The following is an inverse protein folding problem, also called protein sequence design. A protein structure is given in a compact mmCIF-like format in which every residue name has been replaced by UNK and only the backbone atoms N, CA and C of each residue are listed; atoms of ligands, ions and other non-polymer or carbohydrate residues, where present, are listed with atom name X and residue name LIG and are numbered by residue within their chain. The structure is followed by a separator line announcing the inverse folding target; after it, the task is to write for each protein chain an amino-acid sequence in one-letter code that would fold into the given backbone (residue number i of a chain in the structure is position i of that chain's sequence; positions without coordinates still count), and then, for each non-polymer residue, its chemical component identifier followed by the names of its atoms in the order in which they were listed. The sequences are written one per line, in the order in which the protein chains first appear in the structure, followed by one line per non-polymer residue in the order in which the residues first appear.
data_IF_658689651281
#
_entry.id   IF_658689651281
#
_cell.length_a   1.000
_cell.length_b   1.000
_cell.length_c   1.000
_cell.angle_alpha   90.00
_cell.angle_beta   90.00
_cell.angle_gamma   90.00
#
_symmetry.space_group_name_H-M   'P 1'
#
loop_
_entity.id
_entity.type
_entity.pdbx_description
1 polymer ?
#
# COMPACT_ATOMS: atom_id res chain seq x y z
N UNK A 1 29.49 -66.40 13.30
CA UNK A 1 30.87 -65.43 13.58
C UNK A 1 29.79 -64.23 12.98
N UNK A 2 30.61 -63.08 13.83
CA UNK A 2 29.85 -61.75 13.58
C UNK A 2 31.36 -60.93 13.47
N UNK A 3 31.86 -59.89 12.73
CA UNK A 3 31.22 -58.62 13.61
C UNK A 3 31.01 -57.48 12.32
N UNK A 4 30.95 -56.09 12.79
CA UNK A 4 30.12 -55.53 13.14
C UNK A 4 30.26 -54.31 11.81
N UNK A 5 28.82 -53.42 12.15
CA UNK A 5 28.89 -52.14 11.14
C UNK A 5 29.90 -51.11 11.40
N UNK A 6 30.04 -49.93 10.54
CA UNK A 6 30.11 -48.96 11.42
C UNK A 6 29.52 -47.98 10.79
N UNK A 7 28.47 -46.68 11.60
CA UNK A 7 28.15 -45.66 11.10
C UNK A 7 29.20 -44.80 11.89
N UNK A 8 29.01 -43.71 12.06
CA UNK A 8 29.27 -42.16 11.04
C UNK A 8 30.58 -41.68 10.57
N UNK A 9 31.12 -41.24 9.45
CA UNK A 9 32.03 -39.97 9.48
C UNK A 9 31.67 -38.29 9.82
N UNK A 10 31.37 -38.12 10.93
CA UNK A 10 31.71 -36.82 11.44
C UNK A 10 32.66 -36.03 10.88
N UNK A 11 33.37 -35.32 10.32
CA UNK A 11 34.33 -34.05 10.31
C UNK A 11 33.71 -33.20 9.53
N UNK A 12 34.20 -31.92 11.10
CA UNK A 12 33.94 -30.57 10.76
C UNK A 12 34.92 -30.22 11.86
N UNK A 13 35.96 -29.29 11.39
CA UNK A 13 36.40 -28.02 10.98
C UNK A 13 37.43 -28.08 10.51
N UNK A 14 37.32 -26.98 9.25
CA UNK A 14 38.53 -25.83 8.68
C UNK A 14 38.27 -24.87 8.35
N UNK A 15 38.87 -24.04 9.39
CA UNK A 15 38.72 -22.61 9.67
C UNK A 15 40.21 -22.22 8.92
N UNK A 16 40.21 -21.39 7.85
CA UNK A 16 41.18 -20.75 6.75
C UNK A 16 40.87 -19.14 7.13
N UNK A 17 41.72 -18.70 7.64
CA UNK A 17 41.81 -17.52 8.04
C UNK A 17 42.44 -16.34 6.52
N UNK A 18 42.22 -16.12 6.61
CA UNK A 18 42.82 -14.41 5.49
C UNK A 18 44.18 -14.91 3.86
N UNK A 19 44.06 -14.15 2.88
CA UNK A 19 44.70 -12.90 3.52
C UNK A 19 43.94 -11.33 2.78
N UNK A 20 43.54 -10.03 3.52
CA UNK A 20 43.57 -8.67 2.92
C UNK A 20 44.40 -8.60 1.38
N UNK A 21 43.13 -7.87 1.12
CA UNK A 21 44.34 -7.53 -0.16
C UNK A 21 43.23 -5.50 -0.18
N UNK A 22 43.98 -5.00 0.92
CA UNK A 22 43.78 -3.33 0.50
C UNK A 22 44.32 -2.83 -0.42
N UNK A 23 43.93 -2.35 -1.65
CA UNK A 23 44.30 -1.70 -2.82
C UNK A 23 43.47 -1.05 -3.83
N UNK A 24 42.44 -0.15 -3.51
CA UNK A 24 43.09 1.19 -3.55
C UNK A 24 43.25 1.34 -5.13
N UNK A 25 42.03 2.21 -5.60
CA UNK A 25 42.11 2.09 -7.61
C UNK A 25 40.84 2.92 -7.42
N UNK A 26 40.83 4.49 -6.99
CA UNK A 26 39.50 5.30 -7.45
C UNK A 26 39.76 5.37 -9.03
N UNK A 27 38.34 5.28 -10.15
CA UNK A 27 37.75 5.66 -10.93
C UNK A 27 36.47 6.37 -10.04
N UNK A 28 35.98 7.21 -9.94
CA UNK A 28 34.70 8.08 -10.54
C UNK A 28 33.71 7.59 -11.63
N UNK A 29 32.87 6.93 -10.99
CA UNK A 29 31.87 7.05 -12.04
C UNK A 29 30.42 7.29 -11.24
N UNK A 30 29.98 8.19 -11.50
CA UNK A 30 28.67 8.80 -11.08
C UNK A 30 27.41 7.76 -11.16
N UNK A 31 27.31 7.69 -9.35
CA UNK A 31 26.11 7.00 -9.01
C UNK A 31 24.84 7.90 -8.89
N UNK A 32 24.35 8.46 -10.34
CA UNK A 32 23.04 9.25 -10.61
C UNK A 32 22.24 7.89 -9.26
N UNK A 33 21.51 8.72 -8.65
CA UNK A 33 20.37 8.20 -7.87
C UNK A 33 19.03 7.83 -8.40
N UNK A 34 18.85 6.10 -9.08
CA UNK A 34 17.95 5.58 -9.57
C UNK A 34 16.74 5.54 -8.22
N UNK A 35 15.95 6.40 -8.44
CA UNK A 35 14.98 6.48 -7.52
C UNK A 35 14.06 4.72 -8.13
N UNK A 36 13.41 4.06 -7.17
CA UNK A 36 12.46 2.73 -7.28
C UNK A 36 11.41 3.85 -7.92
N UNK A 37 10.82 3.71 -9.16
CA UNK A 37 10.04 3.82 -9.66
C UNK A 37 8.93 2.39 -9.06
N UNK A 38 8.00 2.48 -8.72
CA UNK A 38 7.25 1.40 -8.51
C UNK A 38 6.57 1.51 -9.84
N UNK A 39 6.77 0.72 -10.97
CA UNK A 39 6.44 0.49 -12.16
C UNK A 39 5.04 -0.75 -11.94
N UNK A 40 3.95 0.45 -11.52
CA UNK A 40 2.48 -0.56 -11.33
C UNK A 40 2.44 -0.87 -12.71
N UNK A 41 2.67 -1.72 -13.59
CA UNK A 41 2.31 -2.26 -15.05
C UNK A 41 1.44 -3.04 -14.73
N UNK A 42 0.51 -1.82 -15.12
CA UNK A 42 -0.90 -2.65 -15.63
C UNK A 42 -1.16 -3.24 -16.48
N UNK A 43 -1.07 -4.08 -17.16
CA UNK A 43 -0.56 -4.75 -18.39
C UNK A 43 -2.43 -4.75 -18.48
N UNK A 44 -3.43 -3.73 -19.09
CA UNK A 44 -4.45 -3.39 -19.85
C UNK A 44 -4.56 -4.11 -20.97
N UNK A 45 -4.39 -5.51 -21.16
CA UNK A 45 -4.60 -6.31 -21.95
C UNK A 45 -6.12 -6.58 -22.22
N UNK A 46 -6.88 -5.97 -22.90
CA UNK A 46 -8.51 -6.97 -22.92
C UNK A 46 -7.97 -8.02 -23.05
N UNK A 47 -8.63 -8.85 -22.08
CA UNK A 47 -8.37 -10.47 -22.22
C UNK A 47 -10.01 -10.53 -22.70
N UNK A 48 -9.87 -10.75 -24.23
CA UNK A 48 -11.18 -10.92 -25.01
C UNK A 48 -11.79 -12.29 -24.27
N UNK A 49 -12.56 -12.64 -22.93
CA UNK A 49 -13.15 -13.76 -22.15
C UNK A 49 -13.89 -14.36 -23.53
N UNK A 50 -13.75 -15.55 -23.45
CA UNK A 50 -14.65 -16.10 -24.04
C UNK A 50 -16.14 -16.00 -23.37
N UNK A 51 -16.36 -15.15 -24.54
CA UNK A 51 -18.29 -15.22 -23.53
C UNK A 51 -18.64 -16.88 -23.32
N UNK A 52 -18.52 -17.01 -22.35
CA UNK A 52 -19.41 -18.06 -22.01
C UNK A 52 -21.04 -18.24 -22.04
N UNK A 53 -21.48 -18.42 -22.69
CA UNK A 53 -23.17 -17.67 -22.98
C UNK A 53 -23.56 -18.19 -21.53
N UNK A 54 -23.89 -16.90 -21.01
CA UNK A 54 -25.29 -17.22 -19.73
C UNK A 54 -26.40 -17.95 -20.00
N UNK A 55 -26.32 -19.12 -19.53
CA UNK A 55 -27.60 -19.82 -19.62
C UNK A 55 -28.58 -18.72 -18.27
N UNK A 56 -29.11 -18.05 -18.74
CA UNK A 56 -30.46 -17.46 -18.04
C UNK A 56 -31.22 -19.03 -17.67
N UNK A 57 -32.04 -19.09 -17.15
CA UNK A 57 -32.80 -20.28 -16.85
C UNK A 57 -34.62 -19.64 -17.36
N UNK A 58 -34.41 -19.87 -18.89
CA UNK A 58 -35.54 -19.67 -19.71
C UNK A 58 -36.55 -20.92 -19.65
N UNK A 59 -37.59 -20.54 -19.38
CA UNK A 59 -38.83 -21.17 -19.09
C UNK A 59 -39.66 -20.89 -20.56
N UNK A 60 -39.74 -22.08 -21.10
CA UNK A 60 -40.74 -22.20 -22.08
C UNK A 60 -40.63 -24.00 -22.34
N UNK A 61 -41.73 -24.51 -22.08
CA UNK A 61 -42.85 -25.26 -22.25
C UNK A 61 -42.79 -25.90 -23.66
N UNK A 62 -42.74 -27.08 -24.24
CA UNK A 62 -43.65 -27.85 -25.20
C UNK A 62 -42.29 -28.14 -26.59
N UNK A 63 -41.55 -28.95 -26.46
CA UNK A 63 -41.27 -29.59 -27.61
C UNK A 63 -41.65 -31.17 -27.42
N UNK A 64 -42.31 -31.79 -27.50
CA UNK A 64 -42.43 -33.28 -28.04
C UNK A 64 -41.29 -33.42 -28.96
N UNK A 65 -40.36 -34.51 -28.72
CA UNK A 65 -40.06 -35.30 -29.66
C UNK A 65 -38.69 -35.86 -29.37
N UNK A 66 -38.32 -36.86 -29.67
CA UNK A 66 -37.16 -37.82 -29.95
C UNK A 66 -36.41 -38.93 -28.42
N UNK A 67 -37.52 -39.41 -28.00
CA UNK A 67 -37.30 -40.89 -26.77
C UNK A 67 -35.62 -41.80 -27.73
N UNK A 68 -34.80 -41.40 -27.52
CA UNK A 68 -34.00 -42.58 -28.17
C UNK A 68 -34.62 -43.85 -28.76
N UNK A 69 -34.29 -44.61 -29.67
CA UNK A 69 -34.65 -45.82 -30.12
C UNK A 69 -33.94 -46.74 -28.55
N UNK A 70 -34.91 -46.94 -27.50
CA UNK A 70 -34.50 -48.46 -27.37
C UNK A 70 -34.32 -49.78 -27.84
N UNK A 71 -33.02 -50.13 -27.99
CA UNK A 71 -32.62 -51.51 -29.06
C UNK A 71 -34.17 -52.13 -28.59
N UNK A 72 -35.16 -52.24 -29.82
CA UNK A 72 -36.34 -53.11 -29.86
C UNK A 72 -35.52 -54.46 -29.83
N UNK A 73 -35.66 -54.95 -28.12
CA UNK A 73 -36.24 -56.37 -28.24
C UNK A 73 -36.65 -56.96 -29.41
N UNK A 74 -36.14 -57.00 -30.38
CA UNK A 74 -36.17 -58.19 -31.66
C UNK A 74 -36.72 -59.65 -31.20
N UNK A 75 -37.73 -59.27 -30.85
CA UNK A 75 -38.86 -60.68 -30.30
C UNK A 75 -38.82 -61.26 -31.71
N UNK A 76 -37.94 -62.36 -31.67
CA UNK A 76 -38.13 -63.36 -32.69
C UNK A 76 -39.05 -64.62 -31.88
N UNK A 77 -40.71 -64.21 -32.34
CA UNK A 77 -41.50 -64.63 -32.99
C UNK A 77 -41.24 -66.11 -33.63
N UNK A 78 -40.19 -66.49 -33.36
CA UNK A 78 -39.81 -67.77 -34.50
C UNK A 78 -40.68 -69.41 -33.29
N UNK A 79 -41.55 -69.73 -33.94
CA UNK A 79 -42.83 -71.09 -33.63
C UNK A 79 -41.20 -72.28 -33.59
N UNK A 80 -40.99 -72.64 -32.46
CA UNK A 80 -40.88 -73.56 -32.46
C UNK A 80 -41.75 -75.14 -31.83
N UNK A 81 -42.84 -75.39 -32.92
CA UNK A 81 -43.19 -76.41 -32.65
C UNK A 81 -41.86 -77.49 -32.28
N UNK A 82 -42.38 -78.79 -31.10
CA UNK A 82 -41.55 -79.98 -31.04
C UNK A 82 -40.87 -80.64 -32.71
N UNK A 83 -40.48 -80.05 -33.25
CA UNK A 83 -39.91 -80.66 -34.30
C UNK A 83 -38.80 -81.81 -33.46
N UNK A 84 -39.27 -82.94 -33.54
CA UNK A 84 -38.57 -84.24 -32.80
C UNK A 84 -37.59 -84.08 -34.02
N UNK A 85 -36.33 -83.60 -33.22
CA UNK A 85 -35.12 -83.43 -34.23
C UNK A 85 -34.68 -84.78 -33.95
N UNK A 86 -35.16 -85.91 -34.60
CA UNK A 86 -34.61 -86.86 -35.45
C UNK A 86 -33.35 -86.82 -35.68
N UNK A 87 -32.65 -87.11 -34.79
CA UNK A 87 -31.27 -87.38 -34.59
C UNK A 87 -30.25 -87.63 -35.80
N UNK A 88 -29.61 -87.11 -36.67
CA UNK A 88 -29.41 -87.23 -37.95
C UNK A 88 -28.40 -87.64 -38.24
N UNK A 89 -28.18 -88.61 -37.16
CA UNK A 89 -27.61 -89.98 -37.73
C UNK A 89 -28.11 -90.91 -36.58
N UNK A 90 -28.47 -92.35 -37.27
CA UNK A 90 -29.10 -93.16 -35.79
C UNK A 90 -27.40 -94.28 -35.74
N UNK A 91 -27.04 -94.57 -35.17
CA UNK A 91 -25.92 -94.71 -34.21
C UNK A 91 -25.00 -94.77 -33.86
N UNK A 92 -25.02 -93.16 -33.74
CA UNK A 92 -23.70 -92.17 -32.94
C UNK A 92 -23.27 -93.19 -31.87
N UNK A 93 -22.11 -94.09 -32.02
CA UNK A 93 -21.68 -94.63 -29.95
C UNK A 93 -20.85 -93.54 -29.55
N UNK A 94 -20.05 -92.82 -30.07
CA UNK A 94 -19.35 -91.57 -29.10
C UNK A 94 -20.20 -90.96 -28.01
N UNK A 95 -19.72 -91.13 -26.52
CA UNK A 95 -20.48 -90.41 -26.01
C UNK A 95 -19.57 -88.51 -25.83
N UNK A 96 -20.16 -87.87 -25.35
CA UNK A 96 -19.52 -86.51 -24.61
C UNK A 96 -18.24 -87.12 -23.35
N UNK A 97 -17.17 -86.84 -24.48
CA UNK A 97 -15.62 -86.88 -23.05
C UNK A 97 -14.83 -88.37 -23.66
N UNK A 98 -15.47 -88.99 -24.82
CA UNK A 98 -15.02 -89.77 -26.12
C UNK A 98 -13.48 -88.80 -26.31
N UNK A 99 -12.24 -89.57 -26.13
CA UNK A 99 -11.26 -88.55 -27.07
C UNK A 99 -10.84 -89.35 -28.12
N UNK A 100 -11.16 -88.91 -29.61
CA UNK A 100 -11.08 -89.06 -30.78
C UNK A 100 -9.55 -89.32 -31.11
N UNK A 101 -8.61 -89.19 -30.46
CA UNK A 101 -7.30 -89.18 -30.11
C UNK A 101 -6.73 -90.22 -29.50
N UNK A 102 -7.25 -90.57 -28.56
CA UNK A 102 -7.16 -91.77 -27.75
C UNK A 102 -7.63 -93.33 -28.60
N UNK A 103 -9.37 -93.20 -29.02
CA UNK A 103 -9.69 -94.43 -29.89
C UNK A 103 -10.26 -94.07 -30.64
N UNK A 104 -9.48 -95.40 -32.38
CA UNK A 104 -9.20 -95.01 -33.13
C UNK A 104 -10.99 -95.51 -33.88
N UNK A 105 -11.55 -96.00 -33.61
CA UNK A 105 -13.25 -96.39 -33.12
C UNK A 105 -14.38 -94.84 -32.98
N UNK A 106 -13.70 -94.23 -32.77
CA UNK A 106 -13.79 -93.09 -31.95
C UNK A 106 -13.44 -92.12 -33.26
N UNK A 107 -12.52 -92.14 -33.49
CA UNK A 107 -12.16 -91.34 -34.31
C UNK A 107 -12.81 -91.53 -36.33
N UNK A 108 -12.91 -92.74 -36.02
CA UNK A 108 -13.05 -93.48 -37.36
C UNK A 108 -15.19 -93.07 -37.72
N UNK A 109 -15.77 -93.01 -36.55
CA UNK A 109 -16.95 -92.75 -36.49
C UNK A 109 -17.10 -91.03 -36.44
N UNK A 110 -16.20 -90.22 -36.01
CA UNK A 110 -16.31 -88.82 -36.04
C UNK A 110 -16.01 -88.48 -37.62
N UNK A 111 -15.42 -88.96 -38.17
CA UNK A 111 -14.91 -89.05 -39.37
C UNK A 111 -15.88 -89.51 -40.69
N UNK A 112 -16.89 -90.22 -40.11
CA UNK A 112 -17.74 -90.75 -40.85
C UNK A 112 -18.88 -90.08 -40.79
N UNK A 113 -18.85 -89.21 -39.86
CA UNK A 113 -19.99 -88.24 -40.26
C UNK A 113 -19.40 -86.89 -40.13
N UNK A 114 -18.57 -86.60 -40.04
CA UNK A 114 -17.90 -85.47 -40.06
C UNK A 114 -17.72 -84.67 -41.81
N UNK A 115 -17.41 -86.06 -42.55
CA UNK A 115 -17.31 -85.68 -44.09
C UNK A 115 -18.59 -86.34 -44.67
N UNK A 116 -18.93 -84.83 -45.42
CA UNK A 116 -20.01 -85.08 -46.46
C UNK A 116 -20.03 -86.14 -47.61
N UNK A 117 -20.57 -86.63 -48.36
CA UNK A 117 -20.38 -88.32 -49.33
C UNK A 117 -19.88 -87.27 -50.07
N UNK A 118 -19.83 -85.99 -50.88
CA UNK A 118 -19.11 -85.58 -51.68
C UNK A 118 -17.57 -85.31 -51.13
N UNK A 119 -17.04 -84.77 -50.13
CA UNK A 119 -15.91 -85.27 -49.21
C UNK A 119 -15.03 -86.74 -49.50
N UNK A 120 -15.65 -87.49 -49.25
CA UNK A 120 -15.59 -89.06 -49.01
C UNK A 120 -15.36 -89.20 -50.37
N UNK A 121 -16.00 -88.88 -51.55
CA UNK A 121 -15.94 -88.93 -53.18
C UNK A 121 -14.64 -88.58 -53.86
N UNK A 122 -14.58 -87.72 -52.91
CA UNK A 122 -13.16 -86.37 -53.57
C UNK A 122 -12.07 -87.32 -52.38
N UNK A 123 -12.15 -87.64 -51.66
CA UNK A 123 -10.79 -88.67 -50.94
C UNK A 123 -10.35 -89.62 -52.02
N UNK A 124 -11.20 -90.21 -51.83
CA UNK A 124 -11.16 -91.65 -52.75
C UNK A 124 -10.85 -91.31 -53.76
N UNK A 125 -11.33 -90.33 -55.12
CA UNK A 125 -10.42 -90.08 -56.03
C UNK A 125 -9.05 -89.22 -56.06
N UNK A 126 -8.62 -88.67 -55.02
CA UNK A 126 -7.10 -88.40 -54.82
C UNK A 126 -6.06 -89.49 -54.78
N UNK A 127 -5.13 -89.34 -55.30
CA UNK A 127 -4.03 -90.04 -54.60
C UNK A 127 -3.21 -89.92 -53.45
N UNK A 128 -3.12 -91.20 -52.59
CA UNK A 128 -2.60 -90.86 -51.14
C UNK A 128 -1.70 -89.84 -50.58
N UNK A 129 -0.77 -89.80 -52.08
CA UNK A 129 0.20 -88.75 -51.78
C UNK A 129 -0.29 -87.12 -51.72
N UNK A 130 -1.44 -86.77 -52.85
CA UNK A 130 -2.10 -85.97 -53.36
C UNK A 130 -2.40 -85.29 -51.77
N UNK A 131 -3.20 -86.84 -51.17
CA UNK A 131 -3.97 -86.17 -49.89
C UNK A 131 -3.12 -86.17 -49.18
N UNK A 132 -2.22 -86.64 -48.68
CA UNK A 132 -1.03 -85.82 -47.49
C UNK A 132 -0.46 -84.67 -47.71
N UNK A 133 -0.16 -84.22 -48.52
CA UNK A 133 0.39 -82.75 -49.37
C UNK A 133 -0.23 -82.10 -49.24
N UNK A 134 -1.90 -82.51 -49.47
CA UNK A 134 -2.82 -80.98 -49.18
C UNK A 134 -3.34 -80.84 -47.50
N UNK A 135 -3.30 -81.87 -46.80
CA UNK A 135 -3.01 -82.22 -45.57
C UNK A 135 -2.11 -81.49 -44.63
N UNK A 136 -0.88 -81.44 -44.89
CA UNK A 136 0.13 -81.35 -44.71
C UNK A 136 0.16 -79.34 -45.20
N UNK A 137 -0.49 -79.02 -46.24
CA UNK A 137 0.11 -77.30 -46.32
C UNK A 137 -1.64 -77.01 -45.31
N UNK A 138 -2.75 -77.72 -45.45
CA UNK A 138 -3.41 -77.05 -44.54
C UNK A 138 -2.76 -76.95 -42.91
N UNK A 139 -2.65 -78.05 -42.54
CA UNK A 139 -2.04 -77.59 -41.55
C UNK A 139 -1.02 -76.44 -41.03
N UNK A 140 -0.21 -76.50 -42.20
CA UNK A 140 1.24 -75.46 -42.08
C UNK A 140 0.20 -73.83 -42.40
N UNK A 141 -0.37 -73.84 -42.68
CA UNK A 141 -1.38 -73.01 -42.86
C UNK A 141 -2.29 -72.23 -41.90
N UNK A 142 -2.69 -73.84 -41.35
CA UNK A 142 -3.71 -73.22 -40.10
C UNK A 142 -2.73 -73.17 -38.42
N UNK A 143 -1.30 -73.46 -38.54
CA UNK A 143 -0.60 -72.98 -37.96
C UNK A 143 -0.20 -71.85 -37.86
N UNK A 144 0.24 -71.16 -39.07
CA UNK A 144 0.52 -69.67 -39.26
C UNK A 144 -0.50 -68.84 -38.82
N UNK A 145 -1.49 -69.43 -39.35
CA UNK A 145 -2.94 -68.30 -38.79
C UNK A 145 -2.81 -68.44 -37.32
N UNK A 146 -3.08 -69.55 -36.80
CA UNK A 146 -2.82 -69.29 -35.12
C UNK A 146 -1.85 -68.54 -34.26
N UNK A 147 -0.56 -69.14 -35.17
CA UNK A 147 0.64 -68.40 -34.62
C UNK A 147 0.33 -66.37 -34.99
N UNK A 148 0.11 -66.15 -35.86
CA UNK A 148 -0.37 -64.82 -36.22
C UNK A 148 -1.20 -64.03 -35.19
N UNK A 149 -2.72 -64.93 -35.02
CA UNK A 149 -3.53 -64.21 -34.40
C UNK A 149 -2.76 -64.04 -32.19
N UNK A 150 -1.94 -65.25 -32.52
CA UNK A 150 -1.31 -65.37 -30.65
C UNK A 150 -0.41 -63.96 -31.21
N UNK A 151 0.13 -63.60 -32.08
CA UNK A 151 0.59 -61.96 -32.26
C UNK A 151 0.19 -61.08 -31.83
N UNK A 152 -1.34 -60.74 -32.82
CA UNK A 152 -1.81 -60.38 -32.61
C UNK A 152 -2.55 -60.05 -31.05
N UNK A 153 -2.75 -60.71 -30.98
CA UNK A 153 -3.52 -60.70 -29.26
C UNK A 153 -2.07 -60.07 -28.19
N UNK A 154 -1.17 -60.81 -28.07
CA UNK A 154 0.01 -60.25 -27.36
C UNK A 154 0.17 -58.92 -27.54
N UNK A 155 0.14 -57.70 -28.50
CA UNK A 155 0.62 -56.84 -29.14
C UNK A 155 -0.46 -55.87 -28.37
N UNK A 156 -1.74 -56.54 -28.70
CA UNK A 156 -3.47 -55.86 -28.28
C UNK A 156 -3.00 -55.71 -26.78
N UNK A 157 -2.77 -56.69 -25.91
CA UNK A 157 -2.24 -56.66 -24.69
C UNK A 157 -1.16 -56.20 -24.22
N UNK A 158 -0.23 -55.42 -24.87
CA UNK A 158 1.18 -54.84 -24.71
C UNK A 158 0.52 -53.16 -24.92
N UNK A 159 0.04 -53.11 -26.04
CA UNK A 159 -0.64 -51.75 -26.11
C UNK A 159 -1.78 -51.40 -24.63
N UNK A 160 -2.59 -52.54 -24.47
CA UNK A 160 -3.81 -52.12 -23.40
C UNK A 160 -2.51 -51.71 -22.10
N UNK A 161 -1.85 -52.68 -21.48
CA UNK A 161 -0.70 -52.16 -20.24
C UNK A 161 0.00 -50.89 -20.50
N UNK A 162 0.35 -50.54 -22.15
CA UNK A 162 1.17 -49.16 -21.71
C UNK A 162 -0.18 -48.31 -21.79
N UNK A 163 -1.34 -48.34 -22.30
CA UNK A 163 -2.43 -47.43 -22.08
C UNK A 163 -2.37 -47.35 -20.26
N UNK A 164 -2.94 -48.35 -19.92
CA UNK A 164 -3.26 -48.58 -18.40
C UNK A 164 -2.39 -48.06 -17.31
N UNK A 165 -1.17 -48.01 -18.06
CA UNK A 165 0.43 -47.51 -17.20
C UNK A 165 0.20 -45.90 -17.33
N UNK A 166 0.01 -45.47 -18.88
CA UNK A 166 0.01 -44.00 -19.49
C UNK A 166 -1.36 -43.22 -18.06
N UNK A 167 -2.32 -43.78 -17.95
CA UNK A 167 -3.82 -43.17 -17.47
C UNK A 167 -3.40 -43.20 -15.77
N UNK A 168 -2.57 -44.30 -15.20
CA UNK A 168 -2.14 -44.74 -13.75
C UNK A 168 -1.14 -43.08 -13.70
N UNK A 169 -0.18 -42.97 -14.45
CA UNK A 169 0.89 -42.11 -14.58
C UNK A 169 0.19 -40.97 -14.31
N UNK A 170 -0.75 -40.34 -15.48
CA UNK A 170 -1.60 -39.40 -15.30
C UNK A 170 -2.19 -38.50 -14.40
N UNK A 171 -2.78 -40.02 -13.61
CA UNK A 171 -3.80 -39.63 -12.41
C UNK A 171 -2.80 -38.95 -11.17
N UNK A 172 -1.80 -39.69 -11.26
CA UNK A 172 -0.78 -39.83 -10.17
C UNK A 172 0.00 -38.51 -10.64
N UNK A 173 0.26 -37.99 -11.73
CA UNK A 173 0.40 -36.38 -11.98
C UNK A 173 -0.69 -35.28 -11.37
N UNK A 174 -2.08 -35.67 -11.63
CA UNK A 174 -3.09 -35.06 -11.61
C UNK A 174 -3.42 -34.90 -10.12
N UNK A 175 -3.28 -35.88 -9.42
CA UNK A 175 -3.41 -35.83 -7.66
C UNK A 175 -2.40 -34.95 -7.07
N UNK A 176 -1.14 -35.25 -7.67
CA UNK A 176 0.14 -34.33 -7.21
C UNK A 176 0.24 -32.49 -7.53
N UNK A 177 -0.35 -32.64 -8.93
CA UNK A 177 -0.86 -30.89 -9.13
C UNK A 177 -1.67 -30.53 -8.47
N UNK A 178 -2.47 -31.08 -7.68
CA UNK A 178 -4.28 -31.47 -6.93
C UNK A 178 -3.09 -30.53 -5.64
N UNK A 179 -2.37 -31.59 -4.91
CA UNK A 179 -2.11 -31.31 -3.93
C UNK A 179 -1.39 -29.98 -3.67
N UNK A 180 -0.27 -29.73 -5.20
CA UNK A 180 0.56 -28.00 -4.89
C UNK A 180 -0.58 -27.17 -4.66
N UNK A 181 -1.64 -27.25 -6.07
CA UNK A 181 -2.59 -26.04 -5.68
C UNK A 181 -2.96 -26.13 -4.32
N UNK A 182 -3.79 -26.87 -3.63
CA UNK A 182 -4.12 -26.99 -2.50
C UNK A 182 -3.38 -26.19 -1.50
N UNK A 183 -2.14 -26.20 -1.16
CA UNK A 183 -0.86 -25.64 -1.02
C UNK A 183 -0.51 -24.63 -1.02
N UNK A 184 -0.83 -24.04 -2.60
CA UNK A 184 -0.66 -22.68 -2.97
C UNK A 184 -1.87 -22.06 -2.82
N UNK A 185 -3.10 -22.76 -2.11
CA UNK A 185 -4.72 -22.01 -1.55
C UNK A 185 -3.88 -21.35 -0.66
N UNK A 186 -3.71 -22.31 0.66
CA UNK A 186 -3.53 -22.38 1.42
C UNK A 186 -2.57 -20.83 2.22
N UNK A 187 -1.25 -21.03 0.98
CA UNK A 187 -0.38 -19.88 1.40
C UNK A 187 -1.00 -18.80 0.91
N UNK A 188 -1.45 -18.69 -0.35
CA UNK A 188 -2.28 -17.16 -0.60
C UNK A 188 -3.34 -16.85 0.40
N UNK A 189 -4.01 -17.87 1.32
CA UNK A 189 -4.90 -17.84 2.45
C UNK A 189 -3.97 -16.67 3.78
N UNK A 190 -3.12 -17.85 3.86
CA UNK A 190 -2.21 -16.95 4.93
C UNK A 190 -1.97 -15.40 4.94
N UNK A 191 -1.32 -15.27 3.43
CA UNK A 191 -0.48 -13.86 3.02
C UNK A 191 -1.97 -12.96 3.09
N UNK A 192 -2.99 -13.28 2.85
CA UNK A 192 -4.54 -12.52 2.75
C UNK A 192 -4.55 -11.80 4.21
N UNK A 193 -4.14 -12.96 5.36
CA UNK A 193 -4.17 -12.63 6.23
C UNK A 193 -3.25 -12.09 7.16
N UNK A 194 -2.16 -12.38 6.57
CA UNK A 194 -1.16 -11.24 7.27
C UNK A 194 -1.26 -9.71 6.28
N UNK A 195 -1.73 -9.48 5.59
CA UNK A 195 -1.98 -8.77 4.75
C UNK A 195 -2.89 -7.56 5.42
N UNK A 196 -3.83 -8.36 5.86
CA UNK A 196 -5.40 -7.33 6.61
C UNK A 196 -4.67 -6.74 8.31
N UNK A 197 -3.97 -7.90 8.60
CA UNK A 197 -3.40 -7.37 10.02
C UNK A 197 -2.53 -6.76 9.65
N UNK A 198 -1.39 -6.42 9.09
CA UNK A 198 -0.69 -5.22 8.77
C UNK A 198 -1.42 -4.18 8.25
N UNK A 199 -2.68 -4.21 7.45
CA UNK A 199 -3.66 -2.65 7.53
C UNK A 199 -4.21 -2.35 8.88
N UNK A 200 -4.87 -2.81 9.70
CA UNK A 200 -5.48 -2.61 10.45
C UNK A 200 -4.29 -2.09 11.76
N UNK A 201 -2.97 -2.74 11.83
CA UNK A 201 -1.53 -1.77 12.50
C UNK A 201 -1.31 -0.39 12.06
N UNK A 202 -1.02 -0.49 10.41
CA UNK A 202 -1.13 0.81 9.64
C UNK A 202 -2.37 1.86 10.60
N UNK A 203 -3.90 1.48 10.10
CA UNK A 203 -4.71 2.48 10.24
C UNK A 203 -4.61 2.74 12.28
N UNK A 204 -4.25 1.97 13.10
CA UNK A 204 -4.14 2.19 14.35
C UNK A 204 -3.04 3.36 14.17
N UNK A 205 -1.43 3.18 13.89
CA UNK A 205 -0.72 4.20 13.76
C UNK A 205 -0.85 5.66 13.00
N UNK A 206 -1.76 5.42 11.62
CA UNK A 206 -2.12 6.41 11.47
C UNK A 206 -2.77 7.36 12.20
N UNK A 207 -3.59 6.67 13.00
CA UNK A 207 -4.46 7.05 14.52
C UNK A 207 -3.90 7.83 15.61
N UNK A 208 -2.93 7.27 16.08
CA UNK A 208 -1.81 7.61 17.04
C UNK A 208 -0.99 9.21 16.39
N UNK A 209 -0.26 8.96 15.44
CA UNK A 209 0.00 10.03 14.86
C UNK A 209 -1.12 11.37 14.52
N UNK A 210 -1.91 11.03 14.04
CA UNK A 210 -3.01 12.30 14.19
C UNK A 210 -3.27 12.50 15.30
N UNK A 211 -3.26 12.11 16.35
CA UNK A 211 -3.79 12.14 18.26
C UNK A 211 -2.07 13.05 18.47
N UNK A 212 -0.59 12.86 18.33
CA UNK A 212 0.23 13.52 18.33
C UNK A 212 0.56 14.78 17.33
N UNK A 213 -0.13 14.94 16.50
CA UNK A 213 -0.17 16.01 15.53
C UNK A 213 -0.89 17.35 16.45
N UNK A 214 -2.19 16.76 16.77
CA UNK A 214 -2.72 17.38 17.93
C UNK A 214 -2.35 17.81 18.72
N UNK A 215 -1.95 16.65 19.45
CA UNK A 215 -1.03 17.68 20.65
C UNK A 215 -0.18 18.69 20.56
N UNK A 216 1.06 18.23 19.63
CA UNK A 216 1.68 19.69 18.88
C UNK A 216 1.04 20.92 19.36
N UNK A 217 0.07 20.53 18.31
CA UNK A 217 -0.37 21.25 17.61
C UNK A 217 -1.00 22.76 19.16
N UNK A 218 -1.96 21.83 19.85
CA UNK A 218 -1.97 21.96 21.31
C UNK A 218 -0.93 22.89 22.13
N UNK A 219 -0.14 21.97 22.24
CA UNK A 219 1.18 22.51 23.21
C UNK A 219 1.96 24.09 22.30
N UNK A 220 2.15 24.08 21.13
CA UNK A 220 2.53 25.21 20.47
C UNK A 220 1.76 26.74 20.43
N UNK A 221 -0.14 26.54 20.21
CA UNK A 221 -0.75 27.44 20.72
C UNK A 221 -0.37 27.97 22.09
N UNK A 222 -0.56 27.00 23.03
CA UNK A 222 -0.57 27.25 24.75
C UNK A 222 0.87 27.87 25.12
N UNK A 223 1.81 27.56 23.72
CA UNK A 223 3.38 28.06 23.91
C UNK A 223 3.49 30.06 23.66
N UNK A 224 2.63 30.04 22.74
CA UNK A 224 2.49 31.24 22.00
C UNK A 224 1.88 32.61 22.93
N UNK A 225 0.38 31.64 24.02
CA UNK A 225 -0.13 32.36 24.88
C UNK A 225 1.20 32.67 26.25
N UNK A 226 1.71 31.66 26.48
CA UNK A 226 2.34 31.98 27.65
C UNK A 226 3.82 33.30 26.79
N UNK A 227 4.19 33.03 25.65
CA UNK A 227 4.84 34.18 25.49
C UNK A 227 4.80 35.38 25.15
N UNK A 228 3.35 35.33 24.85
CA UNK A 228 2.58 36.94 25.13
C UNK A 228 2.48 37.33 26.49
N UNK A 229 1.94 36.25 27.25
CA UNK A 229 1.96 36.82 28.60
C UNK A 229 3.16 37.26 29.51
N UNK A 230 4.17 36.42 28.84
CA UNK A 230 5.73 37.27 29.36
C UNK A 230 6.52 38.43 28.48
N UNK A 231 5.84 38.76 27.33
CA UNK A 231 5.67 39.67 26.69
C UNK A 231 5.60 40.98 27.70
N UNK A 232 3.72 40.85 27.94
CA UNK A 232 3.60 41.76 29.17
C UNK A 232 4.10 42.06 30.06
N UNK A 233 4.32 41.15 30.88
CA UNK A 233 5.01 41.20 32.20
C UNK A 233 6.74 41.70 31.87
N UNK A 234 6.90 41.53 30.84
CA UNK A 234 8.66 42.04 30.42
C UNK A 234 8.23 43.68 30.14
N UNK A 235 7.44 43.86 29.86
CA UNK A 235 6.89 45.20 29.33
C UNK A 235 6.82 46.18 30.95
N UNK A 236 5.48 45.45 31.26
CA UNK A 236 4.93 45.63 33.21
C UNK A 236 6.64 46.13 33.66
N UNK A 237 7.45 45.20 34.02
CA UNK A 237 8.59 45.22 34.72
C UNK A 237 9.56 46.51 34.24
N UNK A 238 9.70 46.59 32.92
CA UNK A 238 10.21 47.74 32.40
C UNK A 238 9.82 49.15 32.93
N UNK A 239 8.34 49.42 32.35
CA UNK A 239 7.55 50.59 33.23
C UNK A 239 7.96 50.44 34.45
N UNK A 240 7.77 50.02 35.61
CA UNK A 240 7.93 50.22 36.86
C UNK A 240 9.34 50.43 37.43
N UNK A 241 10.39 50.25 36.14
CA UNK A 241 11.98 50.18 36.44
C UNK A 241 12.16 51.40 36.42
N UNK A 242 11.33 52.04 35.06
CA UNK A 242 11.50 53.18 34.83
C UNK A 242 10.67 54.13 35.48
N UNK A 243 9.92 53.97 36.19
CA UNK A 243 8.98 54.88 37.03
C UNK A 243 9.70 55.09 38.47
N UNK A 244 10.37 53.66 39.17
CA UNK A 244 11.51 53.76 39.98
C UNK A 244 12.50 54.55 39.94
N UNK A 245 13.36 54.49 38.83
CA UNK A 245 14.24 55.35 38.88
C UNK A 245 13.54 56.78 38.69
N UNK A 246 13.01 57.18 37.98
CA UNK A 246 12.00 58.30 37.89
C UNK A 246 11.59 58.99 39.64
N UNK A 247 11.47 58.24 39.89
CA UNK A 247 11.20 58.76 41.73
C UNK A 247 12.05 59.02 42.43
N UNK A 248 13.51 57.78 42.06
CA UNK A 248 14.38 58.74 42.58
C UNK A 248 15.17 59.52 42.53
N UNK A 249 15.51 59.94 40.60
CA UNK A 249 15.87 61.15 40.35
C UNK A 249 14.79 62.81 41.25
N UNK A 250 13.64 62.25 40.93
CA UNK A 250 13.05 63.29 42.05
C UNK A 250 13.06 63.58 43.11
N UNK A 251 13.12 62.87 44.00
CA UNK A 251 13.94 62.57 45.41
C UNK A 251 15.29 62.98 45.30
N UNK A 252 16.26 62.75 44.70
CA UNK A 252 17.27 63.24 44.58
C UNK A 252 17.69 64.53 43.90
N UNK A 253 16.52 65.39 43.21
CA UNK A 253 16.15 66.28 42.67
C UNK A 253 16.04 67.55 43.72
N UNK A 254 14.83 66.95 44.58
CA UNK A 254 14.16 67.69 45.67
C UNK A 254 15.45 67.69 46.61
N UNK A 255 16.53 66.74 47.11
CA UNK A 255 17.14 66.96 48.40
C UNK A 255 18.28 67.71 47.37
N UNK A 256 19.03 67.87 46.87
CA UNK A 256 19.93 68.82 45.85
C UNK A 256 19.31 70.65 46.29
N UNK A 257 17.98 70.53 45.97
CA UNK A 257 17.34 71.69 45.89
C UNK A 257 17.37 72.32 47.54
N UNK A 258 17.29 71.18 48.67
CA UNK A 258 17.03 71.57 49.87
C UNK A 258 18.47 71.62 50.69
N UNK A 259 19.36 70.91 49.88
CA UNK A 259 21.20 70.96 50.30
C UNK A 259 21.41 72.59 49.64
N UNK A 260 20.57 73.04 48.57
CA UNK A 260 20.97 74.33 48.13
C UNK A 260 20.34 75.39 48.91
N UNK A 261 19.08 75.16 49.61
CA UNK A 261 18.38 76.33 50.09
C UNK A 261 18.95 76.42 51.58
N UNK A 262 19.77 75.30 52.08
CA UNK A 262 20.27 75.32 53.09
C UNK A 262 21.91 75.66 53.31
N UNK A 263 22.45 75.88 52.47
CA UNK A 263 24.32 76.08 52.11
C UNK A 263 23.78 77.80 51.99
N UNK A 264 24.96 78.21 53.15
CA UNK A 264 25.21 79.52 53.52
C UNK A 264 25.97 80.16 52.88
N UNK A 265 26.90 79.71 51.94
CA UNK A 265 27.97 80.17 51.12
C UNK A 265 27.10 80.34 50.13
N UNK A 266 25.76 79.71 49.67
CA UNK A 266 24.82 80.25 48.34
C UNK A 266 24.10 81.30 48.73
N UNK A 267 23.15 81.63 50.08
CA UNK A 267 22.44 82.06 50.33
C UNK A 267 24.09 83.89 50.62
N UNK A 268 25.26 83.55 50.96
CA UNK A 268 25.79 84.71 50.63
C UNK A 268 26.10 85.33 49.67
N UNK A 269 26.25 84.56 48.23
CA UNK A 269 26.72 84.30 46.91
C UNK A 269 25.21 85.47 46.10
N UNK A 270 24.48 84.77 46.54
CA UNK A 270 23.23 85.35 46.25
C UNK A 270 22.93 86.88 46.44
N UNK A 271 23.00 87.07 48.36
CA UNK A 271 23.01 88.28 48.75
C UNK A 271 23.91 89.41 47.78
N UNK A 272 25.21 88.73 47.98
CA UNK A 272 26.53 89.49 47.04
C UNK A 272 26.00 90.15 45.89
N UNK A 273 26.17 88.87 44.89
CA UNK A 273 25.64 88.93 43.37
C UNK A 273 24.46 89.60 43.25
N UNK A 274 23.32 89.08 44.02
CA UNK A 274 22.19 89.82 43.76
C UNK A 274 22.14 91.46 43.82
N UNK A 275 22.67 91.65 45.09
CA UNK A 275 22.72 93.42 45.63
C UNK A 275 23.30 93.62 44.57
N UNK A 276 24.79 93.42 44.37
CA UNK A 276 25.70 93.73 43.57
C UNK A 276 24.47 94.00 41.87
N UNK A 277 24.26 92.56 40.82
CA UNK A 277 23.58 93.23 40.54
C UNK A 277 22.66 93.61 40.41
N UNK A 278 22.13 93.99 40.97
CA UNK A 278 20.33 94.73 41.40
C UNK A 278 21.25 96.67 41.41
N UNK A 279 22.03 96.99 42.11
CA UNK A 279 22.94 97.77 42.01
C UNK A 279 23.14 98.62 40.50
N UNK A 280 23.89 97.72 39.78
CA UNK A 280 24.62 97.30 38.90
C UNK A 280 23.21 97.81 38.07
N UNK A 281 22.34 96.94 37.61
CA UNK A 281 21.28 97.19 36.96
C UNK A 281 20.73 98.76 37.18
N UNK A 282 20.49 99.07 38.45
CA UNK A 282 19.96 100.26 38.91
C UNK A 282 20.54 101.32 38.10
N UNK A 283 21.79 101.33 38.66
CA UNK A 283 23.09 102.24 37.85
C UNK A 283 22.81 102.19 36.38
N UNK A 284 22.53 100.89 35.66
CA UNK A 284 22.01 101.19 34.18
C UNK A 284 20.86 101.94 33.95
N UNK A 285 19.57 101.48 34.74
CA UNK A 285 18.44 102.66 34.49
C UNK A 285 18.65 104.22 34.66
N UNK A 286 19.55 104.40 35.84
CA UNK A 286 19.83 105.71 36.07
C UNK A 286 20.38 106.26 34.70
N UNK A 287 21.53 105.75 34.55
CA UNK A 287 22.22 106.14 32.96
C UNK A 287 21.03 106.38 31.98
N UNK A 288 20.36 105.57 31.84
CA UNK A 288 19.35 105.94 30.96
C UNK A 288 18.27 106.81 30.95
N UNK A 289 17.83 106.56 32.28
CA UNK A 289 16.90 108.30 32.74
C UNK A 289 17.82 108.99 31.94
N UNK A 290 18.87 109.48 32.71
CA UNK A 290 20.18 110.86 32.63
C UNK A 290 19.72 110.86 31.34
N UNK A 291 19.74 109.97 29.96
CA UNK A 291 19.82 110.37 28.79
C UNK A 291 18.90 110.69 28.54
N UNK A 292 17.42 110.45 28.47
CA UNK A 292 15.94 110.74 28.21
C UNK A 292 15.68 111.69 28.95
N UNK A 293 15.87 112.31 30.04
CA UNK A 293 15.31 113.80 30.80
C UNK A 293 16.39 114.17 31.52
N UNK A 294 17.58 115.38 31.01
CA UNK A 294 18.83 115.69 31.43
C UNK A 294 18.72 116.42 32.58
N UNK A 295 17.55 116.86 32.75
CA UNK A 295 17.05 118.35 33.61
C UNK A 295 16.75 117.61 35.06
N UNK A 296 16.19 115.98 35.00
CA UNK A 296 15.48 115.28 36.31
C UNK A 296 16.50 115.18 37.32
N UNK A 297 16.23 115.67 38.47
CA UNK A 297 16.91 115.23 39.44
C UNK A 297 17.43 113.63 40.25
N UNK A 298 17.66 112.73 39.43
CA UNK A 298 17.94 111.70 39.71
C UNK A 298 18.47 111.52 41.33
N UNK A 299 19.08 112.31 42.19
CA UNK A 299 19.48 112.13 43.45
C UNK A 299 18.51 111.49 43.88
N UNK A 300 17.08 111.73 44.08
CA UNK A 300 15.72 111.76 44.71
C UNK A 300 15.61 109.94 44.32
N UNK A 301 16.15 109.52 43.44
CA UNK A 301 15.58 107.95 43.23
C UNK A 301 16.61 107.16 44.09
N UNK A 302 16.71 106.89 45.11
CA UNK A 302 17.55 105.97 46.18
C UNK A 302 17.25 104.37 46.11
N UNK A 303 18.18 103.54 45.41
CA UNK A 303 17.50 102.15 45.81
C UNK A 303 17.16 102.04 47.46
N UNK A 304 15.85 101.34 46.98
CA UNK A 304 15.61 100.46 48.23
C UNK A 304 14.76 101.88 49.17
N UNK A 305 14.71 103.04 49.02
CA UNK A 305 13.94 104.10 49.90
C UNK A 305 12.01 103.90 49.35
N UNK A 306 11.66 102.47 49.57
CA UNK A 306 10.15 102.64 49.86
C UNK A 306 9.03 101.38 50.11
N UNK A 307 10.27 100.27 50.80
CA UNK A 307 9.47 99.22 50.81
C UNK A 307 9.16 98.86 52.47
N UNK A 308 8.69 100.18 52.81
CA UNK A 308 8.06 99.87 54.66
C UNK A 308 6.99 98.62 54.48
N UNK A 309 7.25 97.59 54.97
CA UNK A 309 6.75 96.77 55.18
C UNK A 309 5.21 96.63 55.78
N UNK A 310 4.14 96.43 54.84
CA UNK A 310 2.81 95.80 55.14
C UNK A 310 2.80 95.07 55.79
N UNK A 311 2.88 94.91 57.54
CA UNK A 311 2.37 93.49 57.36
C UNK A 311 0.63 93.74 57.39
N UNK A 312 0.65 92.88 56.45
CA UNK A 312 -1.03 93.21 56.32
C UNK A 312 -1.48 91.15 56.16
N UNK A 313 -1.38 90.63 56.73
CA UNK A 313 -2.63 89.55 57.13
C UNK A 313 -3.78 89.50 55.87
N UNK A 314 -3.08 88.77 54.64
CA UNK A 314 -4.18 88.95 54.17
C UNK A 314 -3.97 87.57 53.46
N UNK A 315 -5.03 86.39 54.04
CA UNK A 315 -5.36 85.23 53.24
C UNK A 315 -6.04 85.58 52.22
N UNK A 316 -5.24 85.28 51.15
CA UNK A 316 -6.05 84.91 49.80
C UNK A 316 -6.29 83.34 49.95
N UNK A 317 -7.32 83.13 50.09
CA UNK A 317 -8.02 81.88 49.77
C UNK A 317 -7.95 81.73 47.60
N UNK A 318 -6.98 80.64 47.31
CA UNK A 318 -6.62 80.74 46.42
C UNK A 318 -8.33 79.72 46.04
N UNK A 319 -8.58 80.13 44.75
CA UNK A 319 -9.95 79.75 44.05
C UNK A 319 -9.70 78.09 43.67
N UNK A 320 -10.42 77.36 43.73
CA UNK A 320 -11.05 76.14 43.41
C UNK A 320 -11.33 76.50 42.25
N UNK A 321 -10.61 76.80 40.76
CA UNK A 321 -10.83 77.01 39.72
C UNK A 321 -11.33 75.68 38.98
N UNK A 322 -12.79 75.02 39.26
CA UNK A 322 -13.59 74.20 38.52
C UNK A 322 -13.15 74.34 37.25
N UNK A 323 -12.39 73.69 36.25
CA UNK A 323 -12.58 73.26 34.68
C UNK A 323 -13.46 72.40 34.62
N UNK A 324 -14.49 72.03 33.84
CA UNK A 324 -15.53 71.25 33.37
C UNK A 324 -14.28 71.04 32.08
N UNK A 325 -14.74 69.99 31.26
CA UNK A 325 -14.76 69.46 30.05
C UNK A 325 -13.76 68.85 29.57
N UNK A 326 -13.68 67.45 29.32
CA UNK A 326 -14.38 66.84 28.15
C UNK A 326 -14.58 65.15 28.03
N UNK A 327 -15.99 65.40 28.35
CA UNK A 327 -16.26 64.04 27.60
C UNK A 327 -15.75 63.53 26.20
N UNK A 328 -14.18 62.99 26.07
CA UNK A 328 -13.54 62.86 24.81
C UNK A 328 -14.31 61.26 24.53
N UNK A 329 -15.24 61.14 23.93
CA UNK A 329 -16.38 60.11 23.26
C UNK A 329 -15.48 59.50 22.34
N UNK A 330 -13.86 58.78 22.30
CA UNK A 330 -14.01 57.79 21.62
C UNK A 330 -14.48 56.54 21.42
N UNK A 331 -15.17 56.81 19.90
CA UNK A 331 -15.86 55.31 19.49
C UNK A 331 -15.19 54.44 19.20
N UNK A 332 -16.11 53.79 19.99
CA UNK A 332 -16.01 51.81 19.63
C UNK A 332 -15.59 51.61 18.55
N UNK A 333 -14.61 51.34 18.22
CA UNK A 333 -14.33 50.97 16.93
C UNK A 333 -15.28 49.68 17.04
N UNK A 334 -16.20 49.02 16.88
CA UNK A 334 -16.80 47.80 16.40
C UNK A 334 -16.54 47.28 15.27
N UNK A 335 -15.52 46.93 15.18
CA UNK A 335 -14.62 46.21 14.03
C UNK A 335 -15.66 45.02 14.22
N UNK A 336 -16.57 44.58 13.29
CA UNK A 336 -17.84 43.58 12.69
C UNK A 336 -16.44 43.03 12.14
N UNK A 337 -15.70 42.09 12.32
CA UNK A 337 -15.15 41.23 11.69
C UNK A 337 -16.18 40.16 11.16
N UNK A 338 -16.86 40.87 9.81
CA UNK A 338 -17.34 39.96 8.97
C UNK A 338 -16.78 38.97 8.14
N UNK A 339 -16.76 37.72 8.98
CA UNK A 339 -16.27 36.77 8.51
C UNK A 339 -17.33 36.51 7.90
N UNK A 340 -16.88 36.75 6.17
CA UNK A 340 -17.05 36.10 4.87
C UNK A 340 -16.96 34.64 5.20
N UNK A 341 -17.91 34.28 4.92
CA UNK A 341 -17.82 32.52 5.00
C UNK A 341 -17.31 32.49 3.40
N UNK A 342 -16.14 33.10 2.59
CA UNK A 342 -16.05 32.54 1.47
C UNK A 342 -15.79 30.73 1.32
N UNK A 343 -16.79 29.78 1.10
CA UNK A 343 -16.73 28.91 0.84
C UNK A 343 -15.87 28.41 -0.49
N UNK A 344 -14.61 28.04 -0.53
CA UNK A 344 -13.61 27.38 -1.49
C UNK A 344 -14.84 26.58 -2.19
N UNK A 345 -15.52 27.34 -3.27
CA UNK A 345 -15.92 26.63 -4.52
C UNK A 345 -14.66 25.92 -5.46
N UNK A 346 -14.30 24.43 -4.71
CA UNK A 346 -13.45 23.80 -6.06
C UNK A 346 -14.01 23.93 -7.17
N UNK A 347 -13.83 25.04 -7.47
CA UNK A 347 -13.36 25.20 -9.41
C UNK A 347 -12.36 23.70 -9.73
N UNK A 348 -12.79 22.75 -10.19
CA UNK A 348 -12.18 21.46 -10.93
C UNK A 348 -11.75 22.29 -12.25
N UNK A 349 -10.31 23.11 -12.07
CA UNK A 349 -9.14 23.01 -13.33
C UNK A 349 -9.09 22.17 -14.03
N UNK A 350 -9.86 21.69 -15.03
CA UNK A 350 -9.28 20.90 -16.08
C UNK A 350 -7.93 21.54 -16.62
N UNK A 351 -6.51 20.72 -16.20
CA UNK A 351 -5.47 21.29 -16.61
C UNK A 351 -5.77 20.22 -17.29
N UNK A 352 -5.41 20.30 -19.06
CA UNK A 352 -5.15 20.46 -20.04
C UNK A 352 -3.81 19.88 -19.90
N UNK A 353 -3.55 19.03 -20.00
CA UNK A 353 -1.93 17.71 -20.29
C UNK A 353 -1.85 17.38 -21.64
N UNK A 354 -1.16 18.94 -22.12
CA UNK A 354 -0.09 18.34 -23.09
C UNK A 354 0.30 17.32 -23.68
N UNK A 355 -0.13 16.81 -24.58
CA UNK A 355 0.00 15.44 -25.65
C UNK A 355 1.01 15.27 -25.50
N UNK A 356 2.22 14.30 -25.31
CA UNK A 356 3.57 13.93 -25.67
C UNK A 356 3.63 13.29 -26.87
N UNK A 357 4.00 13.70 -28.21
CA UNK A 357 4.14 13.00 -29.37
C UNK A 357 4.70 11.83 -29.24
N UNK A 358 4.31 10.82 -29.32
CA UNK A 358 4.54 9.08 -29.44
C UNK A 358 5.85 9.19 -30.33
N UNK A 359 7.01 8.61 -30.63
CA UNK A 359 8.30 8.10 -31.61
C UNK A 359 6.89 6.92 -32.19
N UNK A 360 7.14 7.15 -33.18
CA UNK A 360 6.84 5.71 -33.96
C UNK A 360 7.91 4.33 -33.79
N UNK A 361 7.83 3.69 -33.36
CA UNK A 361 8.73 2.46 -33.30
C UNK A 361 8.10 1.67 -34.26
N UNK A 362 8.76 1.48 -35.33
CA UNK A 362 9.29 0.56 -36.21
C UNK A 362 9.17 -0.88 -36.06
N UNK A 363 8.16 -1.14 -36.60
CA UNK A 363 8.01 -2.92 -36.10
C UNK A 363 9.21 -3.81 -37.19
N UNK A 364 9.60 -5.03 -36.27
CA UNK A 364 10.41 -5.84 -37.05
C UNK A 364 9.78 -6.47 -38.23
N UNK A 365 11.13 -6.35 -39.16
CA UNK A 365 10.38 -7.42 -40.25
C UNK A 365 10.34 -9.06 -40.49
N UNK A 366 9.31 -9.30 -40.93
CA UNK A 366 9.47 -10.91 -41.00
C UNK A 366 10.45 -11.46 -41.81
N UNK A 367 11.26 -12.48 -41.21
CA UNK A 367 12.19 -13.19 -41.99
C UNK A 367 11.22 -14.47 -43.07
N UNK A 368 11.46 -14.24 -43.88
CA UNK A 368 10.84 -15.39 -44.72
C UNK A 368 11.78 -16.56 -44.89
#
# INVERSE_FOLDING_TARGET
MAPPCPVPISQVPGRREAPNSDQGGRTSTDLALARPTSTTQRSGQPSTRPQFPSSEPGNSQEATGSAAPRPAEAGLAGSSGPQERVPYAPGWAVFEGDSALDNVQVAREVLRVALLPADQAKIRSMNYGEFMDSAICSSIRRLHETETMIHIIQDYRDRARRHQRGREEAETKFLASEAEQKVLQAKLGAAEDEVRTLVAELEEEKGAHSLARFEVRTAEARRTEAESSLAIREQEVGEARIKAREKEAREQAQDAVKLFCKSEEFRNLMEEEGVNGLIQGFKDFRNQLRRLLPDFDLSLLQPGAGVENPEAEAEVEVPTSGGTDQEGQAEEGEIVLEVTEAAPKATVGASAAEEPAVPEVAGPEPLV
#
